data_IF_406250965584
#
_entry.id   IF_406250965584
#
_cell.length_a   1.000
_cell.length_b   1.000
_cell.length_c   1.000
_cell.angle_alpha   90.00
_cell.angle_beta   90.00
_cell.angle_gamma   90.00
#
_symmetry.space_group_name_H-M   'P 1'
#
loop_
_entity.id
_entity.type
_entity.pdbx_description
1 polymer ?
#
# COMPACT_ATOMS: atom_id res chain seq x y z
N UNK A 1 14.20 7.95 15.12
CA UNK A 1 12.84 6.89 14.27
C UNK A 1 11.86 7.19 13.56
N UNK A 2 11.13 8.02 14.40
CA UNK A 2 10.30 8.63 13.89
C UNK A 2 10.12 9.57 12.83
N UNK A 3 11.54 10.29 12.68
CA UNK A 3 11.50 11.23 11.67
C UNK A 3 11.68 10.53 10.07
N UNK A 4 12.66 9.08 10.55
CA UNK A 4 12.95 9.02 8.94
C UNK A 4 11.44 8.07 8.54
N UNK A 5 10.38 7.64 9.30
CA UNK A 5 9.06 7.09 9.06
C UNK A 5 7.99 8.52 8.39
N UNK A 6 8.17 9.55 8.75
CA UNK A 6 7.31 10.56 8.40
C UNK A 6 7.91 10.68 6.67
N UNK A 7 9.44 11.19 7.03
CA UNK A 7 9.73 11.41 6.05
C UNK A 7 9.80 10.27 4.66
N UNK A 8 9.69 8.97 4.69
CA UNK A 8 10.01 7.97 4.10
C UNK A 8 7.97 7.55 3.50
N UNK A 9 7.19 7.99 4.62
CA UNK A 9 5.58 7.79 4.55
C UNK A 9 5.46 9.30 3.31
N UNK A 10 6.08 10.24 3.42
CA UNK A 10 5.94 11.51 2.83
C UNK A 10 6.22 10.89 1.10
N UNK A 11 7.63 11.26 1.03
CA UNK A 11 8.16 10.40 0.23
C UNK A 11 7.29 9.48 -0.87
N UNK A 12 6.55 8.34 -0.38
CA UNK A 12 5.89 7.63 -1.11
C UNK A 12 4.55 7.66 -1.23
N UNK A 13 3.79 8.54 -0.02
CA UNK A 13 2.46 9.03 -0.75
C UNK A 13 2.52 10.25 -1.54
N UNK A 14 4.07 10.83 -1.97
CA UNK A 14 4.08 11.90 -2.96
C UNK A 14 4.19 11.42 -4.12
N UNK A 15 4.56 10.12 -4.20
CA UNK A 15 5.16 9.24 -5.28
C UNK A 15 4.14 9.45 -6.57
N UNK A 16 4.16 9.69 -8.12
CA UNK A 16 3.25 9.45 -9.10
C UNK A 16 2.89 7.87 -9.03
N UNK A 17 0.95 8.37 -8.63
CA UNK A 17 0.33 6.79 -8.48
C UNK A 17 -0.43 7.13 -10.19
N UNK A 18 0.09 5.97 -10.51
CA UNK A 18 -0.80 5.67 -12.09
C UNK A 18 -1.66 5.47 -11.55
N UNK A 19 -2.64 5.70 -12.74
CA UNK A 19 -4.46 5.20 -13.19
C UNK A 19 -4.29 4.10 -13.94
N UNK A 20 -5.15 3.17 -13.47
CA UNK A 20 -5.61 2.20 -14.19
C UNK A 20 -6.50 2.61 -14.95
N UNK A 21 -7.12 2.11 -16.23
CA UNK A 21 -7.84 1.94 -17.10
C UNK A 21 -9.35 1.31 -16.76
N UNK A 22 -9.62 0.74 -15.24
CA UNK A 22 -10.87 1.46 -14.61
C UNK A 22 -10.99 2.32 -13.83
N UNK A 23 -9.61 3.50 -13.78
CA UNK A 23 -9.97 4.59 -12.90
C UNK A 23 -9.01 4.63 -11.55
N UNK A 24 -8.57 2.98 -11.35
CA UNK A 24 -8.19 3.25 -10.09
C UNK A 24 -6.77 3.62 -10.08
N UNK A 25 -6.47 4.22 -8.92
CA UNK A 25 -4.60 4.24 -8.66
C UNK A 25 -3.75 3.59 -8.10
N UNK A 26 -3.05 3.10 -8.84
CA UNK A 26 -1.99 2.14 -8.13
C UNK A 26 -0.32 2.41 -8.07
N UNK A 27 0.32 2.17 -7.21
CA UNK A 27 1.60 2.27 -6.82
C UNK A 27 2.58 0.69 -6.78
N UNK A 28 3.96 0.60 -7.67
CA UNK A 28 4.41 -0.10 -7.16
C UNK A 28 5.39 0.12 -6.13
N UNK A 29 5.54 -0.34 -5.36
CA UNK A 29 7.25 -0.17 -4.51
C UNK A 29 7.23 -1.42 -4.11
N UNK A 30 8.66 -1.63 -3.75
CA UNK A 30 9.45 -2.63 -2.66
C UNK A 30 8.63 -3.95 -2.83
N UNK A 31 8.79 -4.45 -4.38
CA UNK A 31 8.15 -5.92 -4.49
C UNK A 31 6.48 -5.92 -4.80
N UNK A 32 5.81 -5.00 -4.19
CA UNK A 32 4.52 -4.97 -3.99
C UNK A 32 4.02 -4.06 -5.00
N UNK A 33 2.08 -4.21 -5.57
CA UNK A 33 1.55 -3.58 -6.06
C UNK A 33 0.02 -3.13 -5.39
N UNK A 34 0.51 -1.58 -4.97
CA UNK A 34 -0.55 -1.06 -4.00
C UNK A 34 -1.67 -0.45 -4.73
N UNK A 35 -3.22 -0.50 -4.78
CA UNK A 35 -4.16 -0.19 -5.25
C UNK A 35 -4.75 0.15 -4.19
N UNK A 36 -5.62 1.84 -4.37
CA UNK A 36 -6.50 2.55 -4.54
C UNK A 36 -7.71 2.66 -4.96
N UNK A 37 -8.96 2.62 -4.27
CA UNK A 37 -10.02 3.04 -5.50
C UNK A 37 -11.57 3.63 -4.62
N UNK A 38 -12.36 4.22 -4.96
CA UNK A 38 -13.64 4.04 -4.62
C UNK A 38 -13.94 2.89 -4.45
N UNK A 39 -14.83 2.63 -2.98
CA UNK A 39 -15.39 1.90 -3.18
C UNK A 39 -17.03 2.98 -3.09
N UNK A 40 -18.41 1.81 -3.03
CA UNK A 40 -19.47 2.44 -2.92
C UNK A 40 -19.99 3.89 -1.86
N UNK A 41 -19.32 3.33 -0.90
CA UNK A 41 -19.39 4.45 0.18
C UNK A 41 -17.62 4.82 0.96
N UNK A 42 -17.13 4.20 0.84
CA UNK A 42 -15.78 4.97 1.47
C UNK A 42 -14.68 4.15 0.67
N UNK A 43 -13.78 4.86 0.52
CA UNK A 43 -12.61 4.44 -0.03
C UNK A 43 -11.77 3.01 0.46
N UNK A 44 -10.93 2.08 -0.32
CA UNK A 44 -10.12 0.91 0.43
C UNK A 44 -9.12 0.96 -0.68
N UNK A 45 -7.99 0.13 0.17
CA UNK A 45 -6.88 -0.13 -0.30
C UNK A 45 -6.54 -1.55 -0.34
N UNK A 46 -5.78 -2.00 -1.94
CA UNK A 46 -5.40 -3.68 -1.56
C UNK A 46 -4.00 -3.79 -2.17
N UNK A 47 -3.37 -4.68 -1.54
CA UNK A 47 -1.88 -4.25 -1.42
C UNK A 47 -1.68 -6.35 -1.99
N UNK A 48 -0.61 -5.98 -3.15
CA UNK A 48 -0.47 -7.58 -3.46
C UNK A 48 0.85 -7.87 -4.23
N UNK A 49 1.54 -9.36 -3.83
CA UNK A 49 2.82 -8.95 -4.47
C UNK A 49 2.88 -9.04 -6.03
N UNK A 50 4.13 -8.52 -6.64
CA UNK A 50 3.76 -8.54 -7.92
C UNK A 50 3.88 -9.68 -8.34
N UNK A 51 3.02 -9.92 -9.51
CA UNK A 51 2.78 -11.55 -10.11
C UNK A 51 2.09 -12.26 -9.30
N UNK A 52 1.79 -12.11 -8.60
CA UNK A 52 0.18 -12.46 -7.33
C UNK A 52 -0.69 -12.15 -7.71
N UNK A 53 -1.69 -12.90 -8.13
CA UNK A 53 -2.74 -13.02 -8.15
C UNK A 53 -3.85 -12.67 -6.45
N UNK A 54 -3.32 -13.14 -5.48
CA UNK A 54 -4.11 -13.04 -4.58
C UNK A 54 -3.19 -11.41 -3.48
N UNK A 55 -4.32 -11.33 -2.71
CA UNK A 55 -4.24 -10.26 -1.79
C UNK A 55 -3.23 -10.55 -0.48
N UNK A 56 -2.13 -9.91 -0.64
CA UNK A 56 -1.71 -9.77 0.64
C UNK A 56 -2.21 -9.09 2.21
N UNK A 57 -2.43 -7.77 1.78
CA UNK A 57 -3.41 -7.04 2.67
C UNK A 57 -4.34 -5.79 2.11
N UNK A 58 -5.45 -5.66 2.72
CA UNK A 58 -6.51 -4.57 2.29
C UNK A 58 -7.31 -4.07 3.42
N UNK A 59 -7.90 -2.93 3.15
CA UNK A 59 -8.85 -2.28 4.47
C UNK A 59 -9.88 -1.33 3.56
N UNK A 60 -10.90 -1.31 4.37
CA UNK A 60 -11.80 -0.26 3.58
C UNK A 60 -12.75 0.55 4.78
N UNK A 61 -13.49 1.52 4.40
CA UNK A 61 -13.89 2.44 5.14
C UNK A 61 -13.13 3.82 5.34
N UNK A 62 -12.66 4.06 4.59
CA UNK A 62 -11.38 5.35 4.58
C UNK A 62 -12.08 6.39 4.48
N UNK A 63 -12.59 7.81 5.00
CA UNK A 63 -13.27 8.68 4.74
C UNK A 63 -12.20 9.52 3.04
N UNK A 64 -11.15 9.42 3.37
CA UNK A 64 -10.61 9.99 1.74
C UNK A 64 -9.43 8.88 1.29
N UNK A 65 -9.01 9.46 0.15
CA UNK A 65 -8.02 8.63 -0.98
C UNK A 65 -6.71 8.35 -0.25
N UNK A 66 -6.54 9.78 0.91
CA UNK A 66 -5.24 9.96 1.54
C UNK A 66 -5.42 9.03 2.44
N UNK A 67 -6.42 9.18 3.32
CA UNK A 67 -6.35 7.82 4.54
C UNK A 67 -5.82 6.75 3.94
N UNK A 68 -6.98 6.16 2.71
CA UNK A 68 -6.58 4.86 2.07
C UNK A 68 -4.86 4.50 2.10
N UNK A 69 -4.22 5.85 1.52
CA UNK A 69 -3.01 5.37 0.99
C UNK A 69 -2.20 5.51 2.62
N UNK A 70 -2.14 6.25 2.93
CA UNK A 70 -1.64 5.88 4.61
C UNK A 70 -1.91 4.72 5.29
N UNK A 71 -3.21 3.88 5.33
CA UNK A 71 -3.30 3.17 5.86
C UNK A 71 -2.70 1.41 4.99
N UNK A 72 -2.59 1.89 3.75
CA UNK A 72 -2.01 1.14 2.95
C UNK A 72 -0.09 1.14 3.31
N UNK A 73 0.40 2.47 3.19
CA UNK A 73 2.11 2.15 3.66
C UNK A 73 2.01 1.31 4.79
N UNK A 74 1.44 1.76 6.01
CA UNK A 74 1.47 1.40 7.08
C UNK A 74 1.40 -0.09 7.09
N UNK A 75 0.34 -0.89 6.26
CA UNK A 75 0.54 -2.27 5.68
C UNK A 75 1.54 -2.94 5.30
N UNK A 76 2.30 -2.17 3.94
CA UNK A 76 3.15 -2.45 3.49
C UNK A 76 4.23 -2.38 4.85
N UNK A 77 4.85 -1.48 5.37
CA UNK A 77 5.78 -1.40 5.92
C UNK A 77 5.77 -2.90 7.14
N UNK A 78 4.66 -2.87 7.40
CA UNK A 78 4.50 -4.04 8.49
C UNK A 78 4.70 -5.10 7.62
N UNK A 79 3.96 -5.34 6.86
CA UNK A 79 4.06 -6.55 5.83
C UNK A 79 5.88 -6.62 5.42
N UNK A 80 7.14 -6.02 5.28
CA UNK A 80 8.25 -5.54 4.97
C UNK A 80 8.93 -5.51 6.05
N UNK A 81 8.26 -5.33 7.56
CA UNK A 81 9.41 -5.64 8.68
C UNK A 81 9.06 -7.14 9.10
N UNK A 82 7.89 -7.82 8.87
CA UNK A 82 7.44 -8.97 8.71
C UNK A 82 8.27 -10.06 8.38
N UNK A 83 8.27 -9.32 6.99
CA UNK A 83 9.58 -10.56 6.01
C UNK A 83 11.44 -10.16 6.72
N UNK A 84 11.58 -8.87 7.03
CA UNK A 84 12.85 -9.38 7.69
C UNK A 84 13.10 -9.37 8.58
N UNK A 85 12.06 -9.65 9.30
CA UNK A 85 12.19 -10.64 10.94
C UNK A 85 12.29 -12.21 10.45
N UNK A 86 11.86 -12.61 9.16
CA UNK A 86 11.72 -13.91 8.93
C UNK A 86 12.90 -14.49 8.32
N UNK A 87 13.81 -15.40 9.37
CA UNK A 87 14.92 -15.67 8.80
C UNK A 87 14.33 -16.73 7.66
N UNK A 88 15.20 -16.26 6.54
CA UNK A 88 15.13 -17.06 5.04
C UNK A 88 15.07 -18.78 5.80
N UNK A 89 14.18 -19.37 5.52
CA UNK A 89 14.37 -20.67 5.80
C UNK A 89 15.00 -21.36 4.56
N UNK A 90 16.10 -21.73 4.35
CA UNK A 90 16.85 -22.51 3.65
C UNK A 90 16.34 -23.99 2.92
#
# INVERSE_FOLDING_TARGET
>A
MQRTRNVKRHLWTSRPWRKSVAGHSYLRADGYITRIEAGSAAWRFEVRAIGATEICRCGDGFRSVEAARLAAFDAITDLLLKQAGRPASL
#
